data_IF_530711434777
#
_entry.id   IF_530711434777
#
_cell.length_a   1.000
_cell.length_b   1.000
_cell.length_c   1.000
_cell.angle_alpha   90.00
_cell.angle_beta   90.00
_cell.angle_gamma   90.00
#
_symmetry.space_group_name_H-M   'P 1'
#
loop_
_entity.id
_entity.type
_entity.pdbx_description
1 polymer ?
#
# COMPACT_ATOMS: atom_id res chain seq x y z
N UNK A 1 1.82 -17.07 -15.10
CA UNK A 1 1.75 -16.06 -16.68
C UNK A 1 3.16 -15.14 -16.73
N UNK A 2 3.13 -15.05 -17.87
CA UNK A 2 4.58 -14.11 -18.16
C UNK A 2 4.55 -12.30 -17.73
N UNK A 3 5.54 -11.83 -17.93
CA UNK A 3 5.82 -10.45 -17.44
C UNK A 3 4.96 -9.78 -18.39
N UNK A 4 4.15 -9.97 -19.48
CA UNK A 4 3.76 -8.90 -20.60
C UNK A 4 2.24 -9.18 -20.07
N UNK A 5 1.83 -10.53 -19.54
CA UNK A 5 0.58 -10.35 -19.34
C UNK A 5 -0.11 -10.00 -18.01
N UNK A 6 1.30 -9.90 -16.88
CA UNK A 6 1.14 -9.29 -15.69
C UNK A 6 1.22 -7.88 -15.96
N UNK A 7 1.46 -7.15 -16.66
CA UNK A 7 2.00 -5.82 -16.92
C UNK A 7 0.55 -5.49 -17.32
N UNK A 8 -0.20 -6.50 -18.51
CA UNK A 8 -1.26 -5.59 -18.46
C UNK A 8 -2.54 -5.88 -17.81
N UNK A 9 -2.25 -6.80 -17.06
CA UNK A 9 -3.09 -7.02 -15.85
C UNK A 9 -3.36 -5.46 -14.88
N UNK A 10 -1.72 -5.67 -13.99
CA UNK A 10 -1.92 -4.50 -13.42
C UNK A 10 -2.14 -3.08 -13.70
N UNK A 11 -1.80 -2.67 -15.29
CA UNK A 11 -2.21 -1.63 -15.94
C UNK A 11 -3.44 -1.60 -16.07
N UNK A 12 -4.56 -2.61 -16.47
CA UNK A 12 -5.83 -2.32 -16.39
C UNK A 12 -6.37 -2.45 -15.21
N UNK A 13 -5.78 -2.75 -13.88
CA UNK A 13 -6.00 -2.44 -12.67
C UNK A 13 -6.29 -1.16 -12.29
N UNK A 14 -4.72 -0.59 -12.36
CA UNK A 14 -5.00 1.06 -12.15
C UNK A 14 -5.56 1.79 -13.47
N UNK A 15 -5.86 1.40 -14.42
CA UNK A 15 -7.23 2.17 -15.18
C UNK A 15 -8.30 2.23 -14.56
N UNK A 16 -9.04 1.07 -14.15
CA UNK A 16 -9.96 0.65 -14.01
C UNK A 16 -9.91 1.17 -12.47
N UNK A 17 -9.32 1.16 -11.61
CA UNK A 17 -9.14 2.44 -10.19
C UNK A 17 -9.35 3.69 -10.18
N UNK A 18 -8.70 4.53 -11.31
CA UNK A 18 -8.65 5.80 -12.07
C UNK A 18 -10.36 6.08 -12.32
N UNK A 19 -10.97 5.07 -13.34
CA UNK A 19 -12.29 5.55 -13.98
C UNK A 19 -13.15 5.26 -12.74
N UNK A 20 -13.08 4.51 -11.69
CA UNK A 20 -14.22 4.53 -11.03
C UNK A 20 -14.02 5.63 -10.15
N UNK A 21 -13.07 5.99 -9.40
CA UNK A 21 -12.46 7.24 -8.69
C UNK A 21 -13.29 8.40 -9.47
N UNK A 22 -12.83 8.67 -10.99
CA UNK A 22 -13.55 9.27 -11.69
C UNK A 22 -15.17 9.35 -11.70
N UNK A 23 -15.83 8.44 -11.68
CA UNK A 23 -17.11 8.47 -11.55
C UNK A 23 -17.86 8.81 -10.58
N UNK A 24 -16.99 8.17 -9.46
CA UNK A 24 -17.30 8.52 -8.03
C UNK A 24 -17.23 9.95 -6.95
N UNK A 25 -16.04 11.18 -7.91
CA UNK A 25 -15.80 12.49 -8.12
C UNK A 25 -16.22 13.52 -8.85
N UNK A 26 -17.60 12.97 -9.64
CA UNK A 26 -17.99 13.53 -10.96
C UNK A 26 -18.49 15.17 -10.34
N UNK A 27 -18.62 14.89 -9.06
CA UNK A 27 -19.56 15.89 -8.33
C UNK A 27 -18.34 17.07 -7.83
N UNK A 28 -17.12 16.68 -7.86
CA UNK A 28 -16.41 17.46 -7.24
C UNK A 28 -15.14 17.82 -8.78
N UNK A 29 -15.30 19.16 -9.00
CA UNK A 29 -14.68 19.61 -10.02
C UNK A 29 -12.71 19.46 -9.79
N UNK A 30 -12.24 19.79 -8.64
CA UNK A 30 -11.14 19.47 -8.24
C UNK A 30 -10.27 18.15 -8.13
N UNK A 31 -11.49 16.97 -7.63
CA UNK A 31 -11.24 15.55 -7.82
C UNK A 31 -10.79 15.40 -9.14
N UNK A 32 -11.78 15.56 -9.85
CA UNK A 32 -12.32 15.00 -11.20
C UNK A 32 -10.95 15.59 -12.10
N UNK A 33 -10.93 17.22 -11.92
CA UNK A 33 -9.57 17.38 -13.06
C UNK A 33 -8.13 16.82 -12.49
N UNK A 34 -8.29 16.90 -11.38
CA UNK A 34 -6.70 15.63 -10.87
C UNK A 34 -6.88 14.45 -11.36
N UNK A 35 -8.22 13.83 -11.44
CA UNK A 35 -7.89 12.27 -11.39
C UNK A 35 -7.85 12.20 -13.20
N UNK A 36 -8.60 13.17 -13.99
CA UNK A 36 -8.22 13.43 -15.69
C UNK A 36 -6.80 13.40 -15.81
N UNK A 37 -6.42 14.70 -14.88
CA UNK A 37 -4.66 14.78 -15.31
C UNK A 37 -3.46 13.97 -14.77
N UNK A 38 -3.97 12.36 -13.73
CA UNK A 38 -3.49 11.31 -13.22
C UNK A 38 -3.93 10.21 -14.74
N UNK A 39 -5.10 10.50 -14.91
CA UNK A 39 -4.84 9.14 -15.90
C UNK A 39 -3.97 9.80 -17.40
N UNK A 40 -3.89 10.85 -17.40
CA UNK A 40 -3.09 11.31 -18.51
C UNK A 40 -1.42 10.78 -17.90
N UNK A 41 -1.22 10.91 -16.86
CA UNK A 41 0.28 10.21 -16.39
C UNK A 41 0.32 8.77 -15.83
N UNK A 42 -0.57 8.53 -16.25
CA UNK A 42 -0.65 6.75 -15.80
C UNK A 42 -0.38 6.40 -17.21
N UNK A 43 -0.88 7.15 -18.49
CA UNK A 43 -0.67 6.57 -19.87
C UNK A 43 0.67 6.76 -20.14
N UNK A 44 1.22 7.97 -19.69
CA UNK A 44 2.41 7.86 -20.24
C UNK A 44 3.52 7.59 -19.32
N UNK A 45 2.99 6.80 -18.18
CA UNK A 45 4.29 5.57 -17.67
C UNK A 45 4.24 4.51 -17.96
N UNK A 46 3.00 4.10 -18.36
CA UNK A 46 3.05 2.99 -18.92
C UNK A 46 3.83 2.67 -20.24
N UNK A 47 3.64 3.67 -21.04
CA UNK A 47 4.37 3.64 -22.29
C UNK A 47 5.79 3.88 -22.15
N UNK A 48 6.67 4.29 -21.15
CA UNK A 48 7.79 4.15 -20.11
C UNK A 48 8.30 2.56 -19.89
N UNK A 49 7.24 2.23 -19.04
CA UNK A 49 7.69 0.93 -18.76
C UNK A 49 7.29 -0.24 -19.84
N UNK A 50 6.19 -0.13 -20.89
CA UNK A 50 6.33 -1.03 -22.03
C UNK A 50 7.68 -0.73 -23.01
N UNK A 51 8.48 0.65 -23.39
CA UNK A 51 9.53 0.90 -23.73
C UNK A 51 10.84 0.44 -22.96
N UNK A 52 10.69 -0.09 -21.48
CA UNK A 52 11.38 -0.94 -20.73
C UNK A 52 11.37 -2.46 -21.22
N UNK A 53 9.98 -2.65 -21.11
CA UNK A 53 10.39 -4.32 -21.37
C UNK A 53 10.38 -4.74 -22.93
N UNK A 54 10.10 -3.80 -23.94
CA UNK A 54 10.67 -4.08 -25.08
C UNK A 54 12.18 -4.50 -25.37
N UNK A 55 13.17 -3.98 -24.56
CA UNK A 55 14.78 -4.05 -24.28
C UNK A 55 14.85 -5.23 -23.00
N UNK A 56 13.77 -6.42 -23.01
CA UNK A 56 13.87 -7.09 -22.09
C UNK A 56 14.16 -7.14 -19.75
N UNK A 57 13.60 -5.71 -19.72
CA UNK A 57 13.29 -5.44 -18.38
C UNK A 57 11.89 -5.35 -18.30
N UNK A 58 12.05 -5.09 -16.49
CA UNK A 58 10.55 -5.15 -16.22
C UNK A 58 10.75 -3.87 -15.27
N UNK A 59 9.80 -3.28 -15.07
CA UNK A 59 9.72 -2.01 -14.00
C UNK A 59 7.90 -2.15 -13.31
N UNK A 60 7.96 -2.46 -12.38
CA UNK A 60 6.63 -2.41 -11.81
C UNK A 60 6.05 -1.19 -11.82
N UNK A 61 4.62 -1.38 -11.67
CA UNK A 61 3.18 -0.05 -11.66
C UNK A 61 3.18 0.45 -10.67
N UNK A 62 4.00 -0.19 -9.29
CA UNK A 62 3.79 0.49 -8.07
C UNK A 62 4.69 0.18 -7.15
N UNK A 63 5.04 1.25 -6.19
CA UNK A 63 6.15 0.39 -4.58
C UNK A 63 5.04 0.87 -3.36
N UNK A 64 6.01 0.17 -2.67
CA UNK A 64 5.51 0.09 -1.10
C UNK A 64 6.60 1.08 -0.05
N UNK A 65 6.38 2.30 0.23
CA UNK A 65 7.60 2.65 0.94
C UNK A 65 6.95 3.47 2.34
N UNK A 66 7.99 2.43 3.45
CA UNK A 66 8.22 2.87 5.08
C UNK A 66 8.76 3.86 5.12
N UNK A 67 8.47 5.50 5.19
CA UNK A 67 9.11 6.62 4.99
C UNK A 67 9.80 6.76 6.50
N UNK A 68 9.43 6.03 7.36
CA UNK A 68 9.71 6.10 8.99
C UNK A 68 9.09 4.75 9.81
N UNK A 69 10.13 4.78 10.71
CA UNK A 69 9.67 3.56 11.52
C UNK A 69 9.32 4.36 13.06
N UNK A 70 9.06 5.40 12.95
CA UNK A 70 8.59 6.28 14.12
C UNK A 70 6.92 6.08 13.90
N UNK A 71 6.34 5.76 15.36
CA UNK A 71 4.81 5.54 15.41
C UNK A 71 4.73 6.33 16.53
N UNK A 72 3.33 6.77 16.40
CA UNK A 72 2.65 7.53 17.90
C UNK A 72 1.43 6.82 18.52
N UNK A 73 1.67 5.56 17.53
CA UNK A 73 1.04 4.52 18.69
C UNK A 73 1.72 2.97 18.64
N UNK A 74 1.09 2.04 19.35
CA UNK A 74 1.94 0.36 20.00
C UNK A 74 0.66 -0.46 19.36
N UNK A 75 0.42 -0.36 18.35
CA UNK A 75 -0.92 -1.49 17.57
C UNK A 75 -0.77 -2.68 18.27
N UNK A 76 -1.74 -3.59 18.84
CA UNK A 76 -1.48 -5.07 18.75
C UNK A 76 -1.06 -5.82 17.22
N UNK A 77 0.12 -6.60 17.36
CA UNK A 77 0.80 -7.11 15.66
C UNK A 77 1.05 -6.57 15.00
N UNK A 78 1.32 -5.27 14.82
CA UNK A 78 1.46 -4.40 14.36
C UNK A 78 3.27 -5.28 13.76
N UNK A 79 3.23 -5.19 12.37
CA UNK A 79 4.56 -5.68 11.47
C UNK A 79 5.85 -4.50 11.90
N UNK A 80 5.53 -3.98 11.75
CA UNK A 80 6.92 -2.80 11.94
C UNK A 80 7.53 -2.63 12.91
N UNK A 81 6.73 -2.99 13.79
CA UNK A 81 7.32 -2.85 15.20
C UNK A 81 7.92 -4.48 16.00
N UNK A 82 7.86 -5.74 15.25
CA UNK A 82 8.28 -6.61 15.30
C UNK A 82 9.64 -6.43 14.69
N UNK A 83 9.90 -5.74 14.15
CA UNK A 83 11.40 -5.75 13.19
C UNK A 83 12.17 -4.58 14.50
N UNK A 84 13.36 -5.09 14.21
CA UNK A 84 14.49 -4.32 14.63
C UNK A 84 14.42 -2.78 13.85
N UNK A 85 14.14 -1.28 14.51
CA UNK A 85 14.08 -0.19 13.75
C UNK A 85 15.16 0.04 13.89
N UNK A 86 15.43 0.96 13.12
CA UNK A 86 16.16 1.71 12.55
C UNK A 86 16.49 3.28 13.37
N UNK A 87 17.82 3.46 13.86
CA UNK A 87 17.61 4.79 14.48
C UNK A 87 16.97 5.76 13.68
N UNK A 88 17.00 7.01 14.14
CA UNK A 88 15.94 8.07 13.07
C UNK A 88 17.26 8.89 12.01
N UNK A 89 18.70 8.76 12.94
CA UNK A 89 19.90 8.78 11.59
C UNK A 89 19.96 8.45 10.98
N UNK A 90 19.64 6.99 11.47
CA UNK A 90 19.76 5.49 9.65
C UNK A 90 18.37 5.90 8.98
N UNK A 91 17.48 6.45 9.32
CA UNK A 91 16.53 6.62 8.10
C UNK A 91 17.24 7.61 7.13
N UNK A 92 16.33 7.21 5.67
CA UNK A 92 16.70 7.91 4.80
C UNK A 92 16.38 9.29 4.78
N UNK A 93 17.31 10.52 4.42
CA UNK A 93 16.55 11.63 4.17
C UNK A 93 15.82 12.04 3.58
N UNK A 94 15.60 13.40 3.46
CA UNK A 94 14.27 14.20 2.18
C UNK A 94 14.97 13.80 1.35
N UNK A 95 15.94 14.22 0.77
CA UNK A 95 17.20 14.38 -0.49
C UNK A 95 16.66 12.75 -1.23
N UNK A 96 17.65 11.66 -0.39
CA UNK A 96 17.54 10.40 -0.55
C UNK A 96 15.82 10.20 -1.30
N UNK A 97 14.34 10.20 -0.57
CA UNK A 97 13.54 10.06 -1.03
C UNK A 97 13.18 10.53 -2.04
N UNK A 98 13.45 12.16 -2.39
CA UNK A 98 13.69 12.89 -3.66
C UNK A 98 14.17 12.69 -4.47
N UNK A 99 15.23 11.55 -4.60
CA UNK A 99 15.95 10.85 -5.71
C UNK A 99 15.39 9.89 -5.89
N UNK A 100 14.49 8.93 -4.85
CA UNK A 100 13.91 7.57 -5.46
C UNK A 100 12.38 8.35 -6.10
N UNK A 101 11.68 9.49 -5.38
CA UNK A 101 10.55 10.04 -6.66
C UNK A 101 10.78 10.40 -7.79
N UNK A 102 11.87 10.99 -7.79
CA UNK A 102 12.51 11.39 -9.34
C UNK A 102 12.95 10.29 -10.21
N UNK A 103 13.50 8.79 -9.90
CA UNK A 103 13.73 8.02 -10.30
C UNK A 103 12.60 7.01 -10.45
N UNK A 104 11.15 6.87 -9.76
CA UNK A 104 10.66 6.41 -9.60
C UNK A 104 9.48 6.94 -11.24
N UNK A 105 9.46 8.31 -11.47
CA UNK A 105 8.56 9.01 -12.59
C UNK A 105 9.46 8.84 -13.65
N UNK A 106 10.75 8.86 -13.63
CA UNK A 106 11.54 8.53 -15.01
C UNK A 106 11.47 6.93 -15.23
N UNK A 107 10.89 5.78 -14.70
CA UNK A 107 10.74 4.54 -14.57
C UNK A 107 9.54 4.30 -15.10
N UNK A 108 8.77 5.46 -15.14
CA UNK A 108 7.35 5.16 -15.11
C UNK A 108 6.56 4.21 -13.88
N UNK A 109 6.60 4.67 -13.28
CA UNK A 109 6.20 4.01 -11.34
C UNK A 109 4.88 5.08 -11.27
N UNK A 110 3.53 4.42 -11.35
CA UNK A 110 2.47 5.14 -11.10
C UNK A 110 1.89 5.52 -9.95
N UNK A 111 2.42 4.89 -9.00
CA UNK A 111 2.13 4.86 -7.10
C UNK A 111 3.11 4.43 -6.23
N UNK A 112 3.41 5.22 -5.47
CA UNK A 112 4.08 4.81 -4.58
C UNK A 112 3.02 4.84 -3.06
N UNK A 113 2.93 3.62 -2.37
CA UNK A 113 2.20 3.90 -0.97
C UNK A 113 3.49 4.19 0.07
N UNK A 114 2.80 5.84 0.64
CA UNK A 114 3.58 5.89 2.06
C UNK A 114 2.73 5.23 3.11
N UNK A 115 3.93 4.52 3.99
CA UNK A 115 3.88 3.72 4.82
C UNK A 115 4.47 3.75 6.04
N UNK A 116 4.97 3.12 6.76
CA UNK A 116 5.96 2.85 7.82
C UNK A 116 5.23 2.99 9.35
N UNK A 117 6.21 3.59 10.18
CA UNK A 117 5.42 3.58 11.47
C UNK A 117 4.19 4.86 11.67
N UNK A 118 4.31 6.09 11.64
CA UNK A 118 3.02 6.87 11.09
C UNK A 118 3.93 7.84 10.34
N UNK A 119 3.75 8.14 9.12
CA UNK A 119 3.97 8.86 7.90
C UNK A 119 3.66 10.64 8.37
N UNK A 120 2.44 10.73 8.98
CA UNK A 120 2.70 11.92 9.11
C UNK A 120 3.83 12.39 9.67
N UNK A 121 4.61 11.73 10.53
CA UNK A 121 5.40 12.12 11.56
C UNK A 121 6.58 12.81 10.85
N UNK A 122 6.76 12.58 9.20
CA UNK A 122 7.75 13.21 8.31
C UNK A 122 6.99 13.98 7.00
N UNK A 123 6.96 14.80 7.34
CA UNK A 123 6.37 15.90 6.86
C UNK A 123 6.80 16.26 6.12
N UNK A 124 8.28 16.59 6.38
CA UNK A 124 9.59 16.76 5.20
C UNK A 124 9.51 15.84 3.57
N UNK A 125 9.14 15.01 4.04
CA UNK A 125 9.14 13.75 2.82
C UNK A 125 7.67 14.05 1.73
N UNK A 126 6.75 14.23 2.97
CA UNK A 126 5.10 13.82 2.36
C UNK A 126 5.38 15.95 1.55
N UNK A 127 6.21 16.57 1.85
CA UNK A 127 6.18 17.89 1.02
C UNK A 127 7.53 17.50 -0.18
N UNK A 128 8.29 16.74 -0.24
CA UNK A 128 9.19 15.97 -1.29
C UNK A 128 8.41 15.10 -2.38
N UNK A 129 7.14 14.24 -1.47
CA UNK A 129 5.84 13.85 -2.56
C UNK A 129 5.34 14.51 -3.05
N UNK A 130 4.80 15.76 -2.70
CA UNK A 130 4.10 16.75 -3.55
C UNK A 130 4.35 17.13 -4.17
N UNK A 131 5.62 17.46 -4.98
CA UNK A 131 6.44 18.12 -5.97
C UNK A 131 6.38 16.65 -7.53
N UNK A 132 6.34 15.85 -7.22
CA UNK A 132 5.65 14.46 -7.97
C UNK A 132 3.81 14.30 -8.40
N UNK A 133 3.29 14.96 -9.11
CA UNK A 133 2.21 15.12 -9.25
C UNK A 133 1.69 13.96 -10.32
N UNK A 134 2.65 13.32 -11.49
CA UNK A 134 2.53 12.13 -11.97
C UNK A 134 2.57 11.12 -11.36
N UNK A 135 2.59 10.97 -10.11
CA UNK A 135 2.74 9.27 -9.24
C UNK A 135 1.74 9.43 -8.30
N UNK A 136 0.78 8.61 -7.73
CA UNK A 136 0.11 8.61 -6.64
C UNK A 136 0.50 8.33 -5.45
N UNK A 137 0.56 8.93 -4.51
CA UNK A 137 0.79 9.05 -2.86
C UNK A 137 -0.38 8.33 -1.85
N UNK A 138 -1.07 7.26 -1.83
CA UNK A 138 -1.64 6.72 -0.93
C UNK A 138 -0.94 6.88 -0.01
N UNK A 139 -1.11 7.48 1.41
CA UNK A 139 -0.51 7.86 2.62
C UNK A 139 -1.53 6.79 3.82
N UNK A 140 -1.23 5.83 4.53
CA UNK A 140 -1.16 4.87 5.03
C UNK A 140 -1.23 5.90 6.69
N UNK A 141 -2.01 6.17 7.37
CA UNK A 141 -2.02 7.09 8.58
C UNK A 141 -3.08 6.34 9.72
N UNK A 142 -2.72 6.52 10.96
CA UNK A 142 -3.70 6.05 11.76
C UNK A 142 -4.41 7.52 11.78
N UNK A 143 -4.26 8.46 11.57
CA UNK A 143 -5.03 9.82 11.48
C UNK A 143 -5.28 10.35 12.58
N UNK A 144 -4.07 10.19 13.69
CA UNK A 144 -4.33 11.03 14.47
C UNK A 144 -3.50 12.05 14.68
N UNK A 145 -2.68 12.20 13.80
CA UNK A 145 -1.96 13.74 13.79
C UNK A 145 -2.40 14.40 12.34
N UNK A 146 -3.91 14.24 12.09
CA UNK A 146 -4.52 14.98 10.92
C UNK A 146 -5.32 15.85 11.50
N UNK A 147 -4.71 17.38 11.33
CA UNK A 147 -5.42 18.38 12.36
C UNK A 147 -5.55 19.33 11.11
N UNK A 148 -5.62 20.91 10.73
CA UNK A 148 -5.70 21.55 10.18
C UNK A 148 -5.08 22.05 8.92
N UNK A 149 -3.93 21.84 9.41
CA UNK A 149 -2.48 22.01 8.72
C UNK A 149 -2.99 20.68 7.92
N UNK A 150 -2.85 19.63 8.06
CA UNK A 150 -2.71 18.68 7.48
C UNK A 150 -3.55 18.31 6.38
N UNK A 151 -4.77 18.78 6.41
CA UNK A 151 -6.15 18.68 5.91
C UNK A 151 -5.70 19.81 4.61
N UNK A 152 -5.29 20.73 5.03
CA UNK A 152 -5.09 21.77 4.21
C UNK A 152 -3.99 21.57 3.17
N UNK A 153 -2.64 21.01 3.50
CA UNK A 153 -1.72 20.27 2.77
C UNK A 153 -2.49 19.48 1.68
N UNK A 154 -3.09 18.18 2.30
CA UNK A 154 -3.59 17.33 1.14
C UNK A 154 -4.88 18.19 0.39
N UNK A 155 -5.40 18.94 0.58
CA UNK A 155 -6.40 20.04 -0.14
C UNK A 155 -5.77 20.22 -1.11
N UNK A 156 -4.48 21.07 -1.23
CA UNK A 156 -3.62 21.58 -2.49
C UNK A 156 -2.87 20.15 -2.96
N UNK A 157 -2.68 18.91 -2.60
CA UNK A 157 -1.76 18.37 -3.16
C UNK A 157 -2.16 17.14 -2.96
N UNK A 158 -3.47 16.70 -4.10
CA UNK A 158 -4.45 15.68 -4.16
C UNK A 158 -4.10 14.29 -4.81
N UNK A 159 -3.10 14.71 -5.15
CA UNK A 159 -2.19 13.16 -5.42
C UNK A 159 -2.00 12.51 -4.29
N UNK A 160 -1.76 12.82 -2.98
CA UNK A 160 -1.60 12.59 -1.79
C UNK A 160 -2.66 12.16 -1.45
N UNK A 161 -3.06 11.03 -1.02
CA UNK A 161 -4.36 10.32 -1.07
C UNK A 161 -4.75 9.71 0.53
N UNK A 162 -5.32 10.55 1.44
CA UNK A 162 -4.95 9.53 2.79
C UNK A 162 -5.86 8.43 3.02
N UNK A 163 -5.32 7.05 3.39
CA UNK A 163 -5.97 5.84 3.97
C UNK A 163 -5.56 5.99 5.38
N UNK A 164 -7.12 5.82 5.64
CA UNK A 164 -7.57 6.15 7.29
C UNK A 164 -7.23 4.51 7.73
N UNK A 165 -6.56 4.29 8.86
CA UNK A 165 -6.29 2.85 9.41
C UNK A 165 -7.96 3.02 10.63
N UNK A 166 -8.34 1.99 10.33
CA UNK A 166 -9.07 1.43 11.38
C UNK A 166 -9.59 -0.16 11.47
N UNK A 167 -10.71 -0.90 12.57
CA UNK A 167 -10.22 -2.06 12.29
C UNK A 167 -11.76 -2.44 12.60
N UNK A 168 -12.86 -1.80 11.89
CA UNK A 168 -14.08 -1.85 12.29
C UNK A 168 -14.93 -0.92 13.14
N UNK A 169 -15.84 -1.19 14.29
CA UNK A 169 -16.06 -0.30 15.28
C UNK A 169 -15.50 -0.55 16.57
N UNK A 170 -15.50 0.72 17.22
CA UNK A 170 -15.18 1.36 18.34
C UNK A 170 -14.33 0.26 19.17
N UNK A 171 -14.96 -1.46 19.67
CA UNK A 171 -14.12 -2.43 20.72
C UNK A 171 -13.35 -2.79 19.53
N UNK A 172 -13.10 -3.11 18.63
CA UNK A 172 -12.43 -3.30 17.92
C UNK A 172 -10.90 -2.39 17.20
N UNK A 173 -11.64 -1.47 16.89
CA UNK A 173 -10.40 -0.46 17.20
C UNK A 173 -9.45 0.10 17.80
N UNK A 174 -10.31 0.26 19.36
CA UNK A 174 -9.29 0.82 20.48
C UNK A 174 -8.45 -0.59 20.79
N UNK A 175 -9.25 -1.60 21.11
CA UNK A 175 -8.62 -3.08 21.52
C UNK A 175 -7.58 -3.61 20.67
N UNK A 176 -6.80 -2.83 19.41
CA UNK A 176 -6.12 -3.25 18.94
C UNK A 176 -5.15 -1.98 18.72
N UNK A 177 -5.80 -0.91 18.79
CA UNK A 177 -4.95 0.34 18.28
C UNK A 177 -4.62 1.47 19.57
N UNK A 178 -5.90 1.12 20.81
CA UNK A 178 -5.18 2.07 21.83
C UNK A 178 -6.74 2.69 22.34
N UNK A 179 -7.11 3.02 23.32
CA UNK A 179 -8.37 3.40 23.72
C UNK A 179 -8.46 4.90 23.32
N UNK A 180 -9.56 5.39 22.62
CA UNK A 180 -10.29 6.58 22.17
C UNK A 180 -9.19 6.70 20.57
N UNK A 181 -9.00 6.15 20.12
CA UNK A 181 -8.17 5.94 18.69
C UNK A 181 -9.11 6.13 17.76
N UNK A 182 -10.70 4.41 18.17
CA UNK A 182 -11.54 4.96 17.12
C UNK A 182 -12.34 6.50 17.20
N UNK A 183 -12.28 7.44 18.06
CA UNK A 183 -12.88 8.58 18.10
C UNK A 183 -11.94 9.72 17.44
N UNK A 184 -10.92 9.65 17.40
CA UNK A 184 -9.82 10.57 16.99
C UNK A 184 -9.88 9.89 15.08
N UNK A 185 -10.36 8.99 15.13
CA UNK A 185 -10.10 8.83 13.18
C UNK A 185 -11.44 8.49 12.65
N UNK A 186 -12.49 8.72 13.36
CA UNK A 186 -13.91 9.37 12.86
C UNK A 186 -14.06 10.74 12.74
N UNK A 187 -13.18 11.23 14.11
CA UNK A 187 -12.66 12.65 13.54
C UNK A 187 -11.77 13.12 11.99
N UNK A 188 -10.98 12.42 12.07
CA UNK A 188 -10.19 12.51 11.17
C UNK A 188 -10.67 12.06 9.67
N UNK A 189 -11.79 11.31 9.66
CA UNK A 189 -12.29 11.33 8.47
C UNK A 189 -13.75 12.29 7.96
N UNK A 190 -13.94 12.82 9.72
CA UNK A 190 -15.35 14.17 8.93
C UNK A 190 -14.50 15.21 8.66
N UNK A 191 -13.27 15.68 8.85
CA UNK A 191 -12.26 16.91 8.68
C UNK A 191 -12.58 16.76 6.90
N UNK A 192 -11.54 15.42 6.44
CA UNK A 192 -11.26 14.86 5.11
C UNK A 192 -12.79 15.26 4.29
N UNK A 193 -13.75 14.79 4.83
CA UNK A 193 -15.02 15.17 4.24
C UNK A 193 -16.02 15.98 3.96
N UNK A 194 -15.27 17.33 5.00
CA UNK A 194 -16.23 18.37 5.08
C UNK A 194 -14.80 19.14 3.90
N UNK A 195 -14.22 18.75 3.51
CA UNK A 195 -13.26 19.61 2.48
C UNK A 195 -13.59 19.03 1.34
N UNK A 196 -14.24 17.98 1.29
CA UNK A 196 -14.58 17.40 -0.03
C UNK A 196 -13.26 16.70 -0.66
N UNK A 197 -12.29 15.88 0.00
CA UNK A 197 -11.12 15.10 -0.27
C UNK A 197 -11.42 13.80 -0.73
N UNK A 198 -10.83 13.45 -1.54
CA UNK A 198 -10.84 11.59 -1.74
C UNK A 198 -10.05 11.50 -1.03
N UNK A 199 -10.34 10.64 0.04
CA UNK A 199 -9.36 9.48 0.77
C UNK A 199 -10.59 8.21 0.85
N UNK A 200 -9.54 7.16 1.62
CA UNK A 200 -9.95 5.91 2.13
C UNK A 200 -10.01 5.25 3.65
N UNK A 201 -10.12 4.20 4.00
CA UNK A 201 -9.80 3.40 5.10
C UNK A 201 -8.79 2.06 4.66
N UNK A 202 -8.03 2.06 6.02
CA UNK A 202 -7.49 0.58 5.65
C UNK A 202 -7.61 -0.77 7.11
N UNK A 203 -8.21 -1.70 6.67
CA UNK A 203 -8.31 -2.34 7.58
C UNK A 203 -7.28 -4.10 7.83
N UNK A 204 -6.69 -4.12 8.90
CA UNK A 204 -6.13 -5.11 8.73
C UNK A 204 -6.79 -6.23 9.69
N UNK A 205 -7.30 -6.96 8.82
CA UNK A 205 -8.38 -8.44 8.63
C UNK A 205 -7.81 -9.75 9.17
N UNK A 206 -8.45 -9.83 11.01
CA UNK A 206 -7.91 -10.87 11.26
C UNK A 206 -9.19 -11.84 12.03
N UNK A 207 -8.79 -12.83 13.00
CA UNK A 207 -9.96 -13.58 12.96
C UNK A 207 -10.59 -13.13 13.87
N UNK A 208 -10.15 -12.02 14.93
CA UNK A 208 -11.05 -11.08 15.69
C UNK A 208 -12.07 -10.06 14.76
N UNK A 209 -11.67 -9.63 14.08
CA UNK A 209 -12.94 -8.78 13.52
C UNK A 209 -13.09 -9.15 12.40
N UNK A 210 -13.21 -10.25 11.27
CA UNK A 210 -13.74 -10.82 10.08
C UNK A 210 -15.22 -10.60 10.34
N UNK A 211 -15.81 -10.98 10.79
CA UNK A 211 -17.17 -11.06 11.25
C UNK A 211 -17.44 -9.36 11.57
N UNK A 212 -16.89 -8.56 11.78
CA UNK A 212 -17.98 -7.03 11.61
C UNK A 212 -17.27 -6.60 10.47
N UNK A 213 -16.20 -6.69 10.18
CA UNK A 213 -15.44 -5.98 8.90
C UNK A 213 -16.16 -6.14 7.63
N UNK A 214 -16.52 -7.01 7.42
CA UNK A 214 -17.04 -7.85 6.69
C UNK A 214 -18.95 -7.38 5.65
N UNK A 215 -19.64 -6.96 7.18
CA UNK A 215 -20.70 -6.67 7.24
C UNK A 215 -21.68 -5.49 6.31
N UNK A 216 -22.40 -5.21 6.08
CA UNK A 216 -22.58 -4.21 5.46
C UNK A 216 -23.15 -3.02 5.69
N UNK A 217 -23.28 -3.11 7.03
CA UNK A 217 -23.54 -2.05 8.30
C UNK A 217 -22.24 -1.24 7.81
N UNK A 218 -21.30 -2.05 8.35
CA UNK A 218 -19.61 -1.50 8.58
C UNK A 218 -19.29 -1.03 7.06
N UNK A 219 -20.06 -1.36 6.20
CA UNK A 219 -19.10 -0.81 5.07
C UNK A 219 -20.10 0.52 4.63
N UNK A 220 -21.41 0.68 4.94
CA UNK A 220 -22.12 1.72 4.97
C UNK A 220 -22.33 3.18 5.58
N UNK A 221 -21.42 2.20 7.11
CA UNK A 221 -20.74 3.40 7.58
C UNK A 221 -19.69 4.24 7.48
N UNK A 222 -18.93 3.45 6.99
CA UNK A 222 -18.11 3.93 6.24
C UNK A 222 -18.13 5.08 4.79
N UNK A 223 -18.77 4.57 4.34
CA UNK A 223 -19.42 5.43 2.94
C UNK A 223 -20.28 6.39 3.51
N UNK A 224 -21.08 6.38 4.61
CA UNK A 224 -21.39 7.76 5.12
C UNK A 224 -20.61 8.90 5.55
N UNK A 225 -19.73 8.28 6.11
CA UNK A 225 -18.12 8.99 6.40
C UNK A 225 -17.59 9.75 5.80
N UNK A 226 -17.57 9.14 3.94
CA UNK A 226 -16.81 9.67 2.93
C UNK A 226 -16.28 8.97 2.55
N UNK A 227 -15.86 7.95 2.96
CA UNK A 227 -14.65 7.03 2.30
C UNK A 227 -14.95 6.68 0.90
N UNK A 228 -14.20 6.71 0.09
CA UNK A 228 -14.42 6.03 -1.25
C UNK A 228 -13.36 4.46 -1.66
N UNK A 229 -12.61 4.34 -0.63
CA UNK A 229 -11.24 3.44 -1.12
C UNK A 229 -11.79 2.36 0.35
N UNK A 230 -11.62 1.13 0.23
CA UNK A 230 -11.52 0.28 1.15
C UNK A 230 -10.58 -0.82 0.89
N UNK A 231 -9.40 -0.76 2.09
CA UNK A 231 -8.13 -1.64 1.76
C UNK A 231 -8.23 -2.58 2.70
N UNK A 232 -8.42 -3.76 2.54
CA UNK A 232 -8.50 -4.71 3.28
C UNK A 232 -7.48 -5.75 3.37
N UNK A 233 -6.04 -5.51 4.48
CA UNK A 233 -5.00 -5.91 4.55
C UNK A 233 -5.65 -7.37 5.20
N UNK A 234 -4.82 -8.45 4.98
CA UNK A 234 -5.33 -9.76 5.85
C UNK A 234 -3.57 -10.00 6.65
N UNK A 235 -3.90 -10.37 8.04
CA UNK A 235 -2.81 -9.86 8.92
C UNK A 235 -2.01 -11.30 8.39
N UNK A 236 -0.66 -11.00 8.41
CA UNK A 236 0.37 -11.51 8.33
C UNK A 236 1.06 -12.03 9.86
N UNK A 237 0.70 -12.94 9.95
CA UNK A 237 1.47 -13.64 11.71
C UNK A 237 2.55 -13.36 12.00
N UNK A 238 2.94 -12.28 12.08
CA UNK A 238 4.33 -11.44 12.35
C UNK A 238 4.60 -11.58 13.69
N UNK A 239 3.41 -11.62 14.65
CA UNK A 239 3.45 -11.43 15.51
C UNK A 239 2.89 -12.31 16.80
N UNK A 240 1.62 -12.63 16.41
CA UNK A 240 0.89 -13.70 17.15
C UNK A 240 -0.10 -14.54 15.70
N UNK A 241 0.07 -15.55 15.81
CA UNK A 241 -0.91 -16.62 14.95
C UNK A 241 -2.00 -16.72 15.06
N UNK A 242 -2.31 -17.18 16.21
CA UNK A 242 -3.51 -16.52 16.21
C UNK A 242 -4.64 -15.51 15.47
N UNK A 243 -4.38 -14.52 15.44
CA UNK A 243 -4.87 -13.55 14.56
C UNK A 243 -5.01 -13.98 13.26
N UNK A 244 -4.16 -14.23 12.61
CA UNK A 244 -4.25 -14.96 11.10
C UNK A 244 -5.78 -15.58 10.46
N UNK A 245 -6.15 -15.61 9.92
CA UNK A 245 -7.20 -16.09 9.15
C UNK A 245 -6.84 -17.55 8.83
N UNK A 246 -7.64 -18.60 9.07
CA UNK A 246 -7.68 -19.75 8.76
C UNK A 246 -8.36 -19.74 7.11
N UNK A 247 -8.34 -20.93 6.67
CA UNK A 247 -8.95 -21.32 5.66
C UNK A 247 -9.77 -20.60 4.89
N UNK A 248 -10.90 -21.48 5.96
CA UNK A 248 -12.55 -20.93 6.26
C UNK A 248 -12.85 -19.36 6.12
N UNK A 249 -12.34 -18.50 6.84
CA UNK A 249 -12.27 -17.22 7.07
C UNK A 249 -11.55 -16.49 5.95
N UNK A 250 -10.62 -16.95 5.20
CA UNK A 250 -10.15 -16.47 3.98
C UNK A 250 -11.14 -16.67 3.07
N UNK A 251 -11.94 -17.97 2.41
CA UNK A 251 -12.84 -18.16 2.17
C UNK A 251 -13.87 -16.94 1.98
N UNK A 252 -14.56 -16.97 3.06
CA UNK A 252 -15.33 -16.14 3.72
C UNK A 252 -15.25 -14.65 3.30
N UNK A 253 -13.88 -14.45 3.74
CA UNK A 253 -13.23 -12.81 3.13
C UNK A 253 -13.52 -12.92 1.16
N UNK A 254 -13.18 -13.48 0.73
CA UNK A 254 -12.55 -13.85 -0.80
C UNK A 254 -14.73 -13.44 -1.44
N UNK A 255 -15.05 -14.48 -1.03
CA UNK A 255 -17.11 -14.28 -0.85
C UNK A 255 -17.52 -13.03 -1.20
N UNK A 256 -17.33 -12.85 0.30
CA UNK A 256 -18.04 -11.73 0.98
C UNK A 256 -17.47 -10.37 0.29
N UNK A 257 -16.32 -10.21 -0.20
CA UNK A 257 -15.83 -9.07 -1.03
C UNK A 257 -16.15 -8.88 -2.44
N UNK A 258 -16.28 -10.31 -2.83
CA UNK A 258 -16.84 -10.38 -4.66
C UNK A 258 -18.41 -9.94 -4.11
N UNK A 259 -19.45 -10.26 -3.32
CA UNK A 259 -20.55 -9.97 -3.65
C UNK A 259 -20.63 -8.50 -3.24
N UNK A 260 -19.77 -7.79 -1.94
CA UNK A 260 -19.60 -6.42 -2.02
C UNK A 260 -19.20 -5.48 -3.10
N UNK A 261 -18.64 -6.08 -4.20
CA UNK A 261 -17.75 -5.36 -5.27
C UNK A 261 -18.93 -4.99 -5.97
N UNK A 262 -19.93 -5.98 -6.26
CA UNK A 262 -20.88 -5.93 -7.28
C UNK A 262 -21.77 -4.92 -6.35
N UNK A 263 -22.27 -5.08 -5.14
CA UNK A 263 -23.42 -4.08 -4.77
C UNK A 263 -22.75 -2.79 -4.47
N UNK A 264 -21.61 -2.09 -4.49
CA UNK A 264 -20.72 -1.09 -3.73
C UNK A 264 -20.59 -0.15 -4.93
N UNK A 265 -20.76 1.13 -4.57
CA UNK A 265 -19.80 2.19 -5.22
C UNK A 265 -18.13 2.10 -4.98
N UNK A 266 -18.09 2.17 -3.90
CA UNK A 266 -16.93 1.82 -2.77
C UNK A 266 -15.74 1.07 -3.64
N UNK A 267 -14.48 1.59 -3.73
CA UNK A 267 -13.31 0.71 -4.17
C UNK A 267 -13.12 -0.36 -3.04
N UNK A 268 -13.23 -1.36 -3.45
CA UNK A 268 -12.51 -2.69 -2.49
C UNK A 268 -11.47 -3.15 -2.80
N UNK A 269 -10.61 -2.97 -2.16
CA UNK A 269 -8.96 -3.67 -2.54
C UNK A 269 -9.06 -4.54 -1.10
N UNK A 270 -8.43 -5.73 -1.79
CA UNK A 270 -8.03 -7.04 -1.06
C UNK A 270 -6.12 -7.47 -1.14
N UNK A 271 -5.55 -6.92 -0.13
CA UNK A 271 -4.35 -7.53 -0.41
C UNK A 271 -3.97 -8.48 1.30
N UNK A 272 -3.17 -9.68 0.34
CA UNK A 272 -2.36 -9.79 -0.35
C UNK A 272 -4.05 -10.72 -1.60
N UNK A 273 -5.19 -11.03 -1.03
CA UNK A 273 -6.24 -11.62 -1.99
C UNK A 273 -6.34 -11.55 -3.34
N UNK A 274 -6.30 -10.51 -3.63
CA UNK A 274 -6.61 -10.05 -5.17
C UNK A 274 -5.25 -10.52 -6.02
N UNK A 275 -4.02 -10.74 -5.55
CA UNK A 275 -2.60 -11.58 -6.39
C UNK A 275 -2.99 -13.30 -6.67
N UNK A 276 -4.00 -13.46 -6.67
CA UNK A 276 -4.53 -14.89 -7.13
C UNK A 276 -4.56 -14.67 -8.54
N UNK A 277 -5.52 -13.49 -9.26
CA UNK A 277 -5.33 -13.15 -10.41
C UNK A 277 -3.93 -12.99 -10.98
N UNK A 278 -3.36 -12.48 -9.90
CA UNK A 278 -2.24 -12.08 -10.93
C UNK A 278 -0.89 -13.31 -11.40
N UNK A 279 -1.28 -14.63 -11.11
CA UNK A 279 -0.68 -15.94 -11.07
C UNK A 279 0.25 -16.12 -9.96
N UNK A 280 -0.08 -15.53 -8.74
CA UNK A 280 0.99 -15.38 -7.51
C UNK A 280 1.48 -14.09 -7.21
N UNK A 281 2.38 -14.36 -5.79
CA UNK A 281 2.86 -12.88 -5.26
C UNK A 281 3.40 -12.05 -6.23
N UNK A 282 3.01 -10.68 -6.12
CA UNK A 282 3.55 -9.59 -6.84
C UNK A 282 4.83 -8.83 -6.11
N UNK A 283 5.51 -9.45 -4.77
CA UNK A 283 6.59 -8.90 -4.81
C UNK A 283 7.66 -8.95 -5.40
N UNK A 284 8.96 -8.49 -4.91
CA UNK A 284 10.66 -9.07 -5.69
C UNK A 284 10.52 -7.51 -6.57
N UNK A 285 9.77 -6.77 -6.97
CA UNK A 285 9.92 -6.54 -8.17
C UNK A 285 8.94 -6.70 -9.65
N UNK A 286 8.34 -7.65 -9.12
CA UNK A 286 6.95 -8.60 -9.78
C UNK A 286 5.72 -7.26 -10.36
N UNK A 287 5.23 -6.73 -8.99
CA UNK A 287 4.22 -6.06 -9.37
C UNK A 287 4.51 -4.85 -8.18
N UNK A 288 5.35 -4.98 -7.45
CA UNK A 288 5.92 -3.75 -6.84
C UNK A 288 7.30 -4.60 -5.58
N UNK A 289 7.91 -3.87 -5.01
CA UNK A 289 8.50 -4.03 -3.94
C UNK A 289 8.42 -2.59 -2.39
N UNK A 290 9.19 -3.21 -1.83
CA UNK A 290 8.92 -2.36 -0.32
C UNK A 290 10.85 -1.66 -0.41
N UNK A 291 10.25 -0.42 0.24
CA UNK A 291 11.79 -0.04 0.36
C UNK A 291 11.64 0.78 1.78
N UNK A 292 12.32 0.28 2.92
CA UNK A 292 12.05 0.72 4.43
C UNK A 292 12.66 2.17 4.58
N UNK A 293 12.41 1.91 5.99
CA UNK A 293 13.05 3.29 6.17
C UNK A 293 14.15 3.80 6.29
N UNK A 294 15.03 2.47 6.44
CA UNK A 294 17.04 3.00 6.54
C UNK A 294 17.01 2.47 4.99
N UNK A 295 16.19 2.40 4.12
CA UNK A 295 16.67 2.32 2.30
C UNK A 295 16.94 1.11 1.67
N UNK A 296 16.94 0.03 2.30
CA UNK A 296 16.79 -1.57 2.12
C UNK A 296 15.41 -1.25 1.32
N UNK A 297 15.83 -2.05 -0.24
CA UNK A 297 15.27 -2.68 -1.02
C UNK A 297 14.62 -4.33 -0.46
N UNK A 298 13.45 -4.16 -0.03
CA UNK A 298 12.82 -5.42 0.58
C UNK A 298 12.09 -6.12 -0.33
N UNK A 299 11.28 -7.14 -0.80
CA UNK A 299 10.80 -7.98 -1.61
C UNK A 299 9.33 -7.63 -1.76
N UNK A 300 9.11 -7.33 0.13
CA UNK A 300 7.47 -6.93 0.65
C UNK A 300 7.96 -6.24 2.14
N UNK A 301 6.44 -6.05 2.55
CA UNK A 301 6.74 -5.95 4.24
C UNK A 301 7.10 -6.72 4.83
N UNK A 302 6.18 -7.83 4.67
CA UNK A 302 6.35 -8.85 5.19
C UNK A 302 7.48 -9.88 5.14
N UNK A 303 8.29 -9.41 4.25
CA UNK A 303 9.45 -10.10 4.12
C UNK A 303 10.85 -9.12 4.06
N UNK A 304 11.38 -9.24 5.64
CA UNK A 304 12.37 -7.46 5.79
C UNK A 304 13.87 -8.24 5.46
N UNK A 305 14.29 -8.64 4.25
CA UNK A 305 15.39 -8.78 3.68
C UNK A 305 16.05 -8.22 2.84
N UNK A 306 17.03 -7.30 2.67
CA UNK A 306 17.06 -6.84 1.67
C UNK A 306 19.34 -7.36 1.47
N UNK A 307 19.37 -7.26 0.09
CA UNK A 307 20.83 -6.99 -0.48
C UNK A 307 21.11 -5.72 -1.43
N UNK A 308 20.63 -4.49 -1.25
CA UNK A 308 20.66 -3.72 -1.62
C UNK A 308 19.98 -2.44 -1.04
N UNK A 309 21.01 -1.31 -1.26
CA UNK A 309 20.45 -0.12 0.17
C UNK A 309 19.88 1.47 -1.05
N UNK A 310 18.65 1.27 -1.34
CA UNK A 310 18.68 2.76 -1.82
C UNK A 310 19.81 4.20 -1.62
N UNK A 311 20.22 4.00 -0.68
CA UNK A 311 20.46 5.65 -0.28
C UNK A 311 22.21 5.35 -0.91
N UNK A 312 22.73 4.04 -1.97
CA UNK A 312 23.53 3.91 -2.93
C UNK A 312 23.45 3.82 -4.22
N UNK A 313 21.96 2.39 -4.41
CA UNK A 313 22.11 2.06 -5.63
C UNK A 313 20.21 2.75 -6.07
N UNK A 314 20.51 3.03 -7.26
CA UNK A 314 19.40 3.05 -8.05
C UNK A 314 18.09 2.87 -8.12
N UNK A 315 16.64 2.65 -7.90
CA UNK A 315 15.92 2.00 -7.98
C UNK A 315 15.94 0.98 -9.22
N UNK A 316 16.51 1.33 -10.51
CA UNK A 316 17.11 -0.08 -11.35
C UNK A 316 17.73 -1.17 -10.62
N UNK A 317 19.08 -0.62 -10.28
CA UNK A 317 19.75 -1.36 -9.84
C UNK A 317 19.23 -2.44 -8.39
N UNK A 318 18.12 -2.00 -7.75
CA UNK A 318 17.60 -2.34 -6.59
C UNK A 318 16.63 -3.69 -7.31
N UNK A 319 15.89 -3.66 -8.71
CA UNK A 319 14.76 -4.53 -9.29
C UNK A 319 15.32 -5.55 -10.01
N UNK A 320 17.04 -5.33 -10.46
CA UNK A 320 17.62 -6.12 -10.45
C UNK A 320 18.97 -6.70 -9.84
N UNK A 321 18.86 -6.66 -8.35
CA UNK A 321 19.44 -7.13 -7.47
C UNK A 321 19.58 -8.77 -7.66
N UNK A 322 20.76 -9.15 -6.66
CA UNK A 322 20.66 -11.07 -6.91
C UNK A 322 19.49 -11.49 -6.18
N UNK A 323 18.84 -10.67 -5.17
CA UNK A 323 17.68 -11.84 -4.78
C UNK A 323 16.91 -11.43 -5.05
N UNK A 324 16.28 -10.26 -5.66
CA UNK A 324 14.68 -10.67 -6.74
C UNK A 324 14.87 -11.27 -7.63
N UNK A 325 16.13 -11.16 -8.51
CA UNK A 325 16.51 -11.86 -9.15
C UNK A 325 16.45 -13.18 -9.19
N UNK A 326 16.99 -13.94 -7.95
CA UNK A 326 16.25 -15.55 -7.75
C UNK A 326 15.09 -15.35 -7.15
N UNK A 327 14.28 -14.99 -6.47
CA UNK A 327 13.05 -14.81 -6.13
C UNK A 327 11.90 -15.27 -7.20
N UNK A 328 12.42 -14.23 -8.41
CA UNK A 328 11.38 -14.22 -9.36
C UNK A 328 12.09 -15.47 -10.52
N UNK A 329 12.87 -16.18 -10.54
CA UNK A 329 13.39 -17.11 -11.25
C UNK A 329 13.27 -18.56 -10.87
N UNK A 330 13.26 -18.41 -9.06
CA UNK A 330 13.11 -19.69 -8.70
C UNK A 330 12.04 -20.31 -8.19
N UNK A 331 10.68 -19.44 -8.58
CA UNK A 331 9.38 -19.98 -8.64
C UNK A 331 8.77 -19.94 -7.41
N UNK A 332 9.56 -19.04 -6.54
CA UNK A 332 9.30 -18.90 -4.79
C UNK A 332 8.16 -18.16 -5.15
N UNK A 333 7.90 -17.35 -5.74
CA UNK A 333 6.66 -16.54 -6.12
C UNK A 333 5.32 -17.35 -7.04
N UNK A 334 5.48 -17.84 -7.09
CA UNK A 334 4.35 -18.48 -8.17
C UNK A 334 4.05 -20.29 -7.72
N UNK A 335 3.25 -19.36 -6.88
CA UNK A 335 2.70 -21.00 -5.80
C UNK A 335 1.30 -20.30 -5.79
N UNK A 336 0.55 -21.42 -5.94
CA UNK A 336 -1.36 -21.73 -5.11
C UNK A 336 -0.88 -20.83 -3.67
N UNK A 337 -1.23 -19.71 -4.06
CA UNK A 337 -1.54 -18.91 -2.87
C UNK A 337 -2.90 -18.98 -2.39
N UNK A 338 -2.79 -19.79 -1.13
CA UNK A 338 -4.68 -19.78 -0.52
C UNK A 338 -4.29 -19.15 0.46
N UNK A 339 -4.03 -17.71 0.35
CA UNK A 339 -4.96 -16.82 1.38
C UNK A 339 -3.78 -16.79 2.49
N UNK A 340 -2.07 -16.96 2.47
CA UNK A 340 -1.69 -16.74 3.37
C UNK A 340 -0.28 -15.74 2.58
N UNK A 341 1.12 -15.42 3.68
CA UNK A 341 1.69 -14.76 2.52
C UNK A 341 3.03 -15.62 2.30
N UNK A 342 3.16 -16.03 0.51
CA UNK A 342 3.88 -17.03 0.48
C UNK A 342 5.78 -16.69 0.64
N UNK A 343 5.91 -15.77 1.05
CA UNK A 343 7.25 -15.36 1.17
C UNK A 343 7.46 -14.94 2.63
N UNK A 344 6.20 -14.68 3.60
CA UNK A 344 6.46 -15.03 4.92
C UNK A 344 7.18 -16.80 5.65
N UNK A 345 5.96 -17.85 4.93
CA UNK A 345 6.31 -19.07 5.17
C UNK A 345 7.53 -19.26 4.14
N UNK A 346 8.29 -18.85 3.77
CA UNK A 346 9.51 -19.08 3.34
C UNK A 346 11.13 -18.07 3.77
N UNK A 347 10.40 -17.16 4.88
CA UNK A 347 11.69 -16.55 5.67
C UNK A 347 12.34 -16.82 5.56
N UNK A 348 13.25 -18.21 6.04
CA UNK A 348 14.43 -19.41 6.24
C UNK A 348 14.91 -18.86 4.83
N UNK A 349 14.73 -19.38 3.50
CA UNK A 349 14.96 -19.21 2.33
C UNK A 349 15.36 -18.10 1.71
N UNK A 350 13.95 -16.97 1.93
CA UNK A 350 14.88 -15.66 1.92
C UNK A 350 15.97 -14.81 2.13
N UNK A 351 16.14 -15.36 3.07
CA UNK A 351 17.35 -14.71 4.37
C UNK A 351 18.77 -15.62 4.00
N UNK A 352 18.61 -16.65 3.40
CA UNK A 352 19.57 -17.22 2.89
C UNK A 352 20.28 -16.93 1.65
N UNK A 353 19.03 -16.13 1.17
CA UNK A 353 19.23 -15.76 -0.24
C UNK A 353 20.11 -14.17 -0.07
N UNK A 354 19.54 -13.30 0.75
CA UNK A 354 20.03 -11.88 0.94
C UNK A 354 21.53 -12.43 1.93
N UNK A 355 21.54 -13.30 2.58
CA UNK A 355 23.01 -12.76 2.71
C UNK A 355 24.35 -13.86 2.15
N UNK A 356 23.41 -14.54 1.00
CA UNK A 356 24.33 -15.32 -0.38
C UNK A 356 24.34 -14.28 -1.52
N UNK A 357 24.77 -13.43 -1.62
CA UNK A 357 23.55 -12.88 -2.62
C UNK A 357 24.44 -13.00 -4.31
#
# INVERSE_FOLDING_TARGET
>A
MNFTNLEQYLNNGIESLVKDALRKTLMNPKETAFLVQYGLSVKKAEALRHKTAQRGGHIPSFLIASITSQCNLNCAGCYDRVREAPSVEEEMSREDWGRVFTEAAELGISAILLAGGEPLKRADVLEEASRYASILFPVFTNGIMLDSACVNFFEKNRHLIPIISIEGGEILTDARRGSGVYTQTMQAMKSLKEFDLLFGASITVTNDNLSDVIREETITELEEKGCKILVFVEYVPVASPSLALNDAGRTLLEERLASLREKREMILVSFPGDEKESGGCLAAGRGFFHINAAGGAEPCPFSPYSDTSLKTASLREALQSPLFTKLRENGALIGEHTGGCVLFDQAEYVQALASNP
#
